data_IF_604929723042
#
_entry.id   IF_604929723042
#
_cell.length_a   1.000
_cell.length_b   1.000
_cell.length_c   1.000
_cell.angle_alpha   90.00
_cell.angle_beta   90.00
_cell.angle_gamma   90.00
#
_symmetry.space_group_name_H-M   'P 1'
#
loop_
_entity.id
_entity.type
_entity.pdbx_description
1 polymer ?
#
# COMPACT_ATOMS: atom_id res chain seq x y z
N UNK A 1 29.82 27.57 -56.46
CA UNK A 1 30.02 27.36 -55.12
C UNK A 1 28.71 27.16 -54.84
N UNK A 2 28.41 25.77 -54.43
CA UNK A 2 27.15 25.45 -53.75
C UNK A 2 27.06 25.35 -52.36
N UNK A 3 26.16 26.52 -51.53
CA UNK A 3 26.16 26.04 -49.88
C UNK A 3 25.40 24.67 -49.21
N UNK A 4 25.96 24.12 -49.21
CA UNK A 4 25.20 22.55 -48.48
C UNK A 4 24.68 23.17 -46.93
N UNK A 5 23.53 23.38 -46.59
CA UNK A 5 22.64 23.25 -45.59
C UNK A 5 22.68 21.80 -44.79
N UNK A 6 23.53 21.65 -43.95
CA UNK A 6 23.48 20.41 -42.85
C UNK A 6 22.11 20.94 -41.99
N UNK A 7 21.20 20.04 -42.22
CA UNK A 7 20.23 20.27 -40.96
C UNK A 7 20.23 19.52 -39.88
N UNK A 8 20.38 19.83 -38.88
CA UNK A 8 20.44 18.63 -37.55
C UNK A 8 19.46 18.37 -37.12
N UNK A 9 19.47 17.17 -36.93
CA UNK A 9 17.65 16.68 -36.32
C UNK A 9 17.89 17.33 -34.80
N UNK A 10 16.74 18.03 -34.44
CA UNK A 10 16.21 18.38 -33.37
C UNK A 10 16.17 16.90 -32.53
N UNK A 11 16.77 16.64 -30.99
CA UNK A 11 16.13 15.51 -30.52
C UNK A 11 15.47 16.20 -29.36
N UNK A 12 14.49 15.44 -29.87
CA UNK A 12 13.12 15.79 -28.97
C UNK A 12 13.85 15.42 -27.44
N UNK A 13 13.20 16.18 -26.51
CA UNK A 13 13.77 15.89 -24.51
C UNK A 13 12.45 14.85 -24.80
N UNK A 14 12.94 14.14 -24.20
CA UNK A 14 11.77 12.99 -23.20
C UNK A 14 11.18 13.26 -22.79
N UNK A 15 10.24 13.78 -22.06
CA UNK A 15 9.00 14.43 -21.31
C UNK A 15 9.05 13.05 -20.13
N UNK A 16 10.28 13.15 -19.28
CA UNK A 16 9.57 12.19 -17.61
C UNK A 16 8.20 12.32 -17.44
N UNK A 17 7.01 11.70 -17.26
CA UNK A 17 6.17 11.79 -16.93
C UNK A 17 6.31 11.87 -15.63
N UNK A 18 5.16 12.37 -15.29
CA UNK A 18 5.38 12.56 -13.92
C UNK A 18 5.03 11.46 -13.03
N UNK A 19 5.84 11.48 -11.96
CA UNK A 19 6.05 10.59 -10.66
C UNK A 19 4.76 9.90 -10.52
N UNK A 20 3.87 8.87 -10.30
CA UNK A 20 2.73 8.42 -10.03
C UNK A 20 2.38 8.30 -8.23
N UNK A 21 4.08 8.45 -7.72
CA UNK A 21 3.57 9.04 -5.81
C UNK A 21 4.15 10.46 -5.23
N UNK A 22 3.36 10.81 -4.55
CA UNK A 22 3.35 11.60 -3.34
C UNK A 22 4.06 11.80 -2.47
N UNK A 23 4.34 12.74 -1.80
CA UNK A 23 4.58 12.69 -0.43
C UNK A 23 3.75 14.57 0.26
N UNK A 24 3.22 14.66 -0.74
CA UNK A 24 2.45 16.24 0.11
C UNK A 24 1.46 15.31 0.50
N UNK A 25 1.02 16.10 1.82
CA UNK A 25 -0.18 15.80 2.64
C UNK A 25 -1.62 15.17 1.84
N UNK A 26 -2.57 13.96 2.14
CA UNK A 26 -3.27 14.04 1.18
C UNK A 26 -4.68 14.36 2.63
N UNK A 27 -5.51 15.23 1.99
CA UNK A 27 -6.53 15.48 2.83
C UNK A 27 -6.20 16.33 3.93
N UNK A 28 -5.01 17.11 3.81
CA UNK A 28 -4.05 17.97 5.20
C UNK A 28 -3.83 16.69 6.02
N UNK A 29 -3.51 15.58 5.48
CA UNK A 29 -3.04 14.79 6.65
C UNK A 29 -1.61 14.18 6.04
N UNK A 30 -0.41 14.16 6.98
CA UNK A 30 0.63 13.61 6.56
C UNK A 30 1.12 12.14 6.19
N UNK A 31 1.68 11.70 5.75
CA UNK A 31 2.18 10.50 4.80
C UNK A 31 2.48 9.77 6.79
N UNK A 32 2.98 10.54 7.56
CA UNK A 32 3.63 9.80 8.91
C UNK A 32 2.37 9.79 9.57
N UNK A 33 1.05 10.23 9.53
CA UNK A 33 -0.32 10.11 10.44
C UNK A 33 -1.16 9.16 9.67
N UNK A 34 -0.83 9.14 8.10
CA UNK A 34 -1.60 8.33 7.46
C UNK A 34 -0.73 6.52 7.39
N UNK A 35 -0.01 6.45 7.95
CA UNK A 35 0.75 5.41 8.33
C UNK A 35 0.13 4.74 9.69
N UNK A 36 0.01 5.33 10.85
CA UNK A 36 -1.11 5.11 12.18
C UNK A 36 -2.00 5.13 11.84
N UNK A 37 -2.94 5.86 10.70
CA UNK A 37 -4.67 5.72 10.23
C UNK A 37 -4.47 4.45 9.48
N UNK A 38 -3.38 3.81 8.95
CA UNK A 38 -3.46 2.42 8.17
C UNK A 38 -3.38 1.45 9.17
N UNK A 39 -2.63 1.48 10.02
CA UNK A 39 -2.66 0.39 11.04
C UNK A 39 -3.92 0.54 12.23
N UNK A 40 -4.25 1.72 12.47
CA UNK A 40 -5.83 1.78 12.95
C UNK A 40 -7.20 0.86 12.20
N UNK A 41 -7.05 1.64 11.34
CA UNK A 41 -7.72 0.51 9.97
C UNK A 41 -7.79 -1.21 10.25
N UNK A 42 -6.90 -0.98 9.87
CA UNK A 42 -5.83 -2.62 10.16
C UNK A 42 -6.60 -3.90 11.33
N UNK A 43 -6.67 -3.26 12.19
CA UNK A 43 -6.51 -3.63 13.58
C UNK A 43 -8.12 -3.48 13.87
N UNK A 44 -8.79 -2.26 13.17
CA UNK A 44 -10.55 -2.16 13.56
C UNK A 44 -11.26 -3.38 12.50
N UNK A 45 -10.60 -4.10 11.94
CA UNK A 45 -11.57 -5.09 11.08
C UNK A 45 -11.52 -6.25 12.05
N UNK A 46 -12.70 -7.25 11.70
CA UNK A 46 -12.86 -8.39 11.85
C UNK A 46 -11.75 -9.41 11.57
N UNK A 47 -10.99 -9.50 10.34
CA UNK A 47 -10.45 -10.16 9.94
C UNK A 47 -9.14 -9.17 9.72
N UNK A 48 -7.76 -9.21 10.13
CA UNK A 48 -6.75 -8.41 9.54
C UNK A 48 -6.50 -8.40 7.89
N UNK A 49 -6.67 -6.80 7.11
CA UNK A 49 -6.64 -7.33 5.78
C UNK A 49 -5.34 -7.51 5.09
N UNK A 50 -4.28 -8.00 5.83
CA UNK A 50 -3.08 -8.14 5.23
C UNK A 50 -2.98 -10.24 5.68
N UNK A 51 -4.52 -10.47 6.07
CA UNK A 51 -4.13 -12.26 6.52
C UNK A 51 -5.26 -12.24 5.28
N UNK A 52 -5.40 -11.21 4.40
CA UNK A 52 -7.06 -11.63 2.96
C UNK A 52 -6.61 -12.34 2.12
N UNK A 53 -6.22 -13.47 1.31
CA UNK A 53 -5.97 -14.03 0.65
C UNK A 53 -5.85 -13.37 -1.15
N UNK A 54 -6.87 -13.32 -1.33
CA UNK A 54 -7.46 -13.27 -2.73
C UNK A 54 -8.00 -11.48 -3.39
N UNK A 55 -8.56 -10.82 -1.95
CA UNK A 55 -8.53 -9.30 -2.02
C UNK A 55 -10.50 -9.04 -1.80
N UNK A 56 -11.05 -9.86 -1.39
CA UNK A 56 -12.31 -10.01 -0.92
C UNK A 56 -12.60 -9.12 0.07
N UNK A 57 -11.86 -8.85 0.88
CA UNK A 57 -11.66 -7.54 2.38
C UNK A 57 -10.93 -6.07 1.69
N UNK A 58 -11.29 -5.76 0.57
CA UNK A 58 -10.35 -4.86 -0.44
C UNK A 58 -11.23 -3.51 0.54
N UNK A 59 -12.51 -3.46 0.01
CA UNK A 59 -13.67 -2.59 0.38
C UNK A 59 -14.20 -2.35 2.08
N UNK A 60 -13.59 -3.06 2.81
CA UNK A 60 -14.00 -2.95 4.21
C UNK A 60 -13.21 -1.87 4.77
N UNK A 61 -14.25 -1.18 5.64
CA UNK A 61 -13.75 0.12 6.07
C UNK A 61 -12.72 0.82 5.43
N UNK A 62 -12.96 1.39 4.46
CA UNK A 62 -12.65 2.12 3.24
C UNK A 62 -13.23 3.29 3.65
N UNK A 63 -12.41 4.78 3.79
CA UNK A 63 -13.13 5.49 4.04
C UNK A 63 -11.96 7.19 3.80
N UNK A 64 -12.84 8.33 3.22
CA UNK A 64 -11.62 9.36 3.34
C UNK A 64 -11.42 9.44 1.52
N UNK A 65 -10.57 10.32 1.37
CA UNK A 65 -9.12 10.16 0.38
C UNK A 65 -8.72 9.14 -0.30
N UNK A 66 -8.26 8.36 0.95
CA UNK A 66 -6.83 7.52 0.52
C UNK A 66 -7.63 6.01 0.84
N UNK A 67 -7.16 5.27 -0.57
CA UNK A 67 -7.62 3.62 -0.15
C UNK A 67 -6.79 2.84 0.68
N UNK A 68 -6.78 2.03 1.65
CA UNK A 68 -5.54 1.16 2.33
C UNK A 68 -5.71 0.27 1.67
N UNK A 69 -3.98 0.16 0.95
CA UNK A 69 -3.82 -1.47 0.45
C UNK A 69 -3.24 -2.18 1.67
N UNK A 70 -2.97 -3.46 1.41
CA UNK A 70 -2.81 -4.29 2.38
C UNK A 70 -1.50 -5.20 2.19
N UNK A 71 -0.49 -5.69 2.67
CA UNK A 71 0.53 -5.78 2.60
C UNK A 71 0.28 -7.41 3.13
N UNK A 72 1.36 -8.33 3.38
CA UNK A 72 1.11 -9.68 4.41
C UNK A 72 1.55 -9.48 5.15
N UNK A 73 1.34 -11.11 5.83
CA UNK A 73 1.98 -11.56 7.52
C UNK A 73 3.63 -11.96 6.91
N UNK A 74 3.91 -12.05 5.75
CA UNK A 74 5.39 -12.74 5.31
C UNK A 74 5.03 -14.56 5.10
N UNK A 75 3.93 -15.02 5.26
CA UNK A 75 3.45 -16.16 5.61
C UNK A 75 3.19 -17.24 4.01
N UNK A 76 2.51 -15.89 3.36
CA UNK A 76 1.80 -16.33 1.68
C UNK A 76 1.78 -15.20 1.24
N UNK A 77 1.79 -16.02 -0.65
CA UNK A 77 2.08 -14.64 -1.55
C UNK A 77 0.39 -14.40 -2.57
N UNK A 78 -0.05 -13.41 -1.67
CA UNK A 78 -1.67 -13.06 -2.34
C UNK A 78 -2.02 -12.40 -3.42
N UNK A 79 -2.67 -12.88 -4.37
CA UNK A 79 -2.89 -12.15 -5.21
C UNK A 79 -4.10 -11.32 -5.62
N UNK A 80 -4.73 -10.39 -5.13
CA UNK A 80 -5.58 -9.59 -4.69
C UNK A 80 -6.57 -9.14 -5.84
N UNK A 81 -7.55 -8.59 -6.26
CA UNK A 81 -8.75 -8.37 -7.22
C UNK A 81 -9.57 -7.70 -6.50
N UNK A 82 -9.43 -6.17 -6.75
CA UNK A 82 -10.22 -5.03 -6.11
C UNK A 82 -10.72 -4.06 -6.83
N UNK A 83 -12.01 -3.76 -6.35
CA UNK A 83 -12.24 -2.59 -7.29
C UNK A 83 -12.08 -1.35 -6.55
N UNK A 84 -11.58 -0.30 -6.72
CA UNK A 84 -10.97 0.94 -6.46
C UNK A 84 -12.22 1.94 -6.97
N UNK A 85 -12.46 3.06 -6.10
CA UNK A 85 -12.94 4.03 -6.56
C UNK A 85 -12.50 5.20 -7.33
N UNK A 86 -12.54 5.75 -8.40
CA UNK A 86 -11.81 7.35 -9.15
C UNK A 86 -11.62 8.02 -8.18
N UNK A 87 -10.52 8.77 -8.23
CA UNK A 87 -10.46 9.80 -7.51
C UNK A 87 -9.25 9.40 -6.22
N UNK A 88 -9.37 8.06 -5.65
CA UNK A 88 -8.73 8.40 -4.27
C UNK A 88 -7.08 8.21 -4.90
N UNK A 89 -6.12 8.08 -3.87
CA UNK A 89 -5.25 8.10 -3.54
C UNK A 89 -5.00 6.68 -3.13
N UNK A 90 -3.90 5.65 -3.13
CA UNK A 90 -3.90 5.03 -2.75
C UNK A 90 -2.59 4.73 -1.63
N UNK A 91 -2.61 4.16 -0.69
CA UNK A 91 -1.47 3.90 0.86
C UNK A 91 -1.33 2.36 0.73
N UNK A 92 -0.22 2.22 -0.24
CA UNK A 92 1.01 0.86 0.04
C UNK A 92 1.63 0.63 1.20
N UNK A 93 1.55 -0.33 2.15
CA UNK A 93 2.67 -0.69 2.90
C UNK A 93 3.87 -1.53 2.04
N UNK A 94 4.92 -1.29 1.94
CA UNK A 94 5.94 -1.96 0.77
C UNK A 94 6.34 -3.45 1.78
N UNK A 95 6.50 -2.79 3.00
CA UNK A 95 7.01 -3.69 4.29
C UNK A 95 7.08 -2.85 5.45
N UNK A 96 6.90 -2.94 6.86
CA UNK A 96 6.77 -2.14 7.85
C UNK A 96 6.17 -3.03 9.14
N UNK A 97 6.75 -2.36 9.89
CA UNK A 97 6.87 -2.92 11.25
C UNK A 97 5.43 -1.95 12.43
N UNK A 98 4.86 -2.91 13.24
CA UNK A 98 4.37 -1.95 14.25
C UNK A 98 4.79 -2.52 15.39
N UNK A 99 5.19 -1.71 16.75
CA UNK A 99 5.47 -1.91 18.17
C UNK A 99 4.61 -1.42 19.07
N UNK A 100 3.80 -2.30 19.86
CA UNK A 100 2.62 -2.08 21.12
C UNK A 100 3.58 -1.91 22.43
N UNK A 101 2.83 -0.90 23.06
CA UNK A 101 3.20 -1.13 24.50
C UNK A 101 2.94 -2.14 25.05
N UNK A 102 3.58 -2.60 25.91
CA UNK A 102 2.83 -4.63 26.02
C UNK A 102 3.24 -3.65 28.22
N UNK A 103 3.28 -4.66 28.99
CA UNK A 103 3.20 -4.67 30.23
C UNK A 103 3.79 -3.32 31.03
N UNK A 104 5.10 -3.03 30.50
CA UNK A 104 5.60 -2.11 31.20
C UNK A 104 5.58 -0.58 30.28
N UNK A 105 5.62 0.14 31.05
CA UNK A 105 5.71 1.55 30.33
C UNK A 105 6.85 1.99 30.14
N UNK A 106 7.14 2.11 28.79
CA UNK A 106 8.32 2.68 27.92
C UNK A 106 8.01 4.10 27.37
N UNK A 107 9.14 5.06 26.89
CA UNK A 107 9.03 6.34 26.20
C UNK A 107 8.68 5.96 24.90
N UNK A 108 7.80 6.91 24.12
CA UNK A 108 7.60 7.19 22.70
C UNK A 108 8.95 6.57 21.88
N UNK A 109 9.99 7.72 22.68
CA UNK A 109 11.24 7.41 21.48
C UNK A 109 11.75 5.85 21.69
N UNK A 110 11.42 4.61 22.76
CA UNK A 110 11.65 3.72 23.08
C UNK A 110 11.09 2.77 21.96
N UNK A 111 9.80 3.18 21.86
CA UNK A 111 8.42 2.25 21.05
C UNK A 111 8.95 2.36 19.68
N UNK A 112 9.38 3.55 19.43
CA UNK A 112 9.51 4.10 18.25
C UNK A 112 10.76 2.88 17.76
N UNK A 113 11.55 3.16 18.71
CA UNK A 113 13.23 2.32 18.44
C UNK A 113 13.02 1.02 18.10
N UNK A 114 12.28 0.66 18.93
CA UNK A 114 11.35 -1.53 18.62
C UNK A 114 10.90 -1.00 17.47
N UNK A 115 9.99 -0.14 16.60
CA UNK A 115 9.08 -0.23 15.40
C UNK A 115 10.26 0.00 14.66
N UNK A 116 11.38 0.28 15.04
CA UNK A 116 12.44 0.86 13.79
C UNK A 116 13.01 -0.46 13.08
N UNK A 117 13.72 -1.67 14.54
CA UNK A 117 14.58 -2.67 14.18
C UNK A 117 15.32 -3.13 12.82
N UNK A 118 13.72 -4.00 12.59
CA UNK A 118 13.90 -4.86 11.54
C UNK A 118 14.11 -3.97 10.57
N UNK A 119 13.68 -2.36 10.12
CA UNK A 119 13.52 -1.36 9.22
C UNK A 119 14.97 -0.99 8.80
N UNK A 120 15.59 -0.54 9.92
CA UNK A 120 17.29 -0.49 9.72
C UNK A 120 18.24 -1.53 8.86
N UNK A 121 17.58 -3.03 8.58
CA UNK A 121 18.30 -3.50 7.82
C UNK A 121 17.37 -4.26 6.46
N UNK A 122 16.98 -3.51 5.68
CA UNK A 122 16.23 -3.47 4.88
C UNK A 122 17.10 -4.08 3.59
N UNK A 123 16.49 -5.74 3.23
CA UNK A 123 17.61 -5.88 2.27
C UNK A 123 17.54 -5.88 0.72
N UNK A 124 16.12 -5.82 0.23
CA UNK A 124 15.68 -5.35 -1.01
C UNK A 124 14.03 -4.83 -1.03
N UNK A 125 13.60 -3.87 -1.81
CA UNK A 125 12.41 -3.90 -2.14
C UNK A 125 12.31 -3.10 -3.41
N UNK A 126 11.42 -3.89 -4.18
CA UNK A 126 10.99 -3.26 -5.35
C UNK A 126 9.10 -2.95 -5.23
N UNK A 127 8.58 -1.85 -6.15
CA UNK A 127 7.30 -1.59 -6.11
C UNK A 127 7.04 -1.62 -7.77
N UNK A 128 6.35 -2.63 -8.61
CA UNK A 128 6.36 -2.26 -9.69
C UNK A 128 4.42 -2.09 -10.20
N UNK A 129 4.12 -0.84 -10.73
CA UNK A 129 2.79 -0.08 -11.28
C UNK A 129 2.77 -0.42 -12.59
N UNK A 130 1.96 -1.72 -13.00
CA UNK A 130 1.69 -2.09 -14.51
C UNK A 130 2.77 -2.25 -15.30
N UNK A 131 3.58 -3.15 -14.03
CA UNK A 131 5.01 -3.73 -14.73
C UNK A 131 6.10 -2.08 -14.60
N UNK A 132 5.75 -1.33 -14.36
CA UNK A 132 7.02 -0.46 -14.38
C UNK A 132 7.50 0.04 -13.25
N UNK A 133 8.61 0.24 -12.61
CA UNK A 133 9.10 0.31 -11.28
C UNK A 133 8.84 1.53 -11.05
N UNK A 134 8.90 2.05 -9.38
CA UNK A 134 8.57 3.41 -9.10
C UNK A 134 9.24 3.69 -8.27
N UNK A 135 10.84 3.24 -8.89
CA UNK A 135 12.23 3.82 -8.05
C UNK A 135 12.58 3.24 -7.04
N UNK A 136 13.49 3.68 -6.24
CA UNK A 136 14.18 2.82 -5.08
C UNK A 136 13.40 3.19 -3.92
N UNK A 137 12.94 2.18 -3.41
CA UNK A 137 12.26 2.23 -2.43
C UNK A 137 12.94 2.27 -0.57
N UNK A 138 14.02 2.34 -0.67
CA UNK A 138 14.77 2.98 0.24
C UNK A 138 14.68 4.09 0.95
N UNK A 139 13.72 5.03 -0.24
CA UNK A 139 13.93 6.35 -0.03
C UNK A 139 12.80 6.63 0.55
N UNK A 140 11.70 5.91 0.83
CA UNK A 140 10.25 5.85 1.26
C UNK A 140 9.66 5.43 2.27
N UNK A 141 11.10 5.56 3.55
CA UNK A 141 10.83 5.24 4.66
C UNK A 141 10.25 6.07 5.45
N UNK A 142 9.38 5.69 6.72
CA UNK A 142 8.21 6.32 7.45
C UNK A 142 8.00 5.79 8.53
N UNK A 143 8.20 6.91 9.84
CA UNK A 143 7.57 6.50 10.78
C UNK A 143 6.50 7.17 11.22
N UNK A 144 5.57 6.47 12.11
CA UNK A 144 4.69 7.27 12.80
C UNK A 144 4.42 8.49 13.45
N UNK A 145 4.03 9.77 13.35
CA UNK A 145 4.60 11.20 14.01
C UNK A 145 3.97 10.76 15.65
N UNK A 146 4.85 10.24 15.95
CA UNK A 146 5.53 10.25 17.65
C UNK A 146 4.23 8.84 17.64
N UNK A 147 3.90 8.35 18.93
CA UNK A 147 3.23 7.24 19.47
C UNK A 147 1.85 7.49 18.64
N UNK A 148 0.81 6.77 18.68
CA UNK A 148 -0.52 6.76 18.57
C UNK A 148 -1.26 5.58 19.33
N UNK A 149 -2.81 5.78 19.61
CA UNK A 149 -3.32 4.94 20.30
C UNK A 149 -4.27 4.17 18.89
N UNK A 150 -4.11 2.92 19.16
CA UNK A 150 -4.23 1.99 17.99
C UNK A 150 -6.23 2.05 17.80
N UNK A 151 -6.81 2.29 18.87
CA UNK A 151 -7.82 2.94 18.54
C UNK A 151 -8.18 4.26 19.13
N UNK A 152 -8.31 4.88 17.96
CA UNK A 152 -8.36 6.94 18.62
C UNK A 152 -9.58 7.08 19.49
N UNK A 153 -10.42 6.34 19.95
CA UNK A 153 -11.67 6.72 20.42
C UNK A 153 -11.61 6.16 21.86
N UNK A 154 -10.45 5.20 21.69
CA UNK A 154 -10.15 4.84 23.27
C UNK A 154 -8.93 4.88 23.97
N UNK A 155 -9.09 6.50 24.75
CA UNK A 155 -7.98 6.47 25.76
C UNK A 155 -6.83 5.69 26.23
N UNK A 156 -7.97 4.27 26.63
CA UNK A 156 -7.16 2.93 27.18
C UNK A 156 -7.17 2.31 26.19
N UNK A 157 -7.04 2.13 24.81
CA UNK A 157 -6.41 1.46 23.70
C UNK A 157 -5.08 1.18 23.53
N UNK A 158 -4.52 0.32 23.29
CA UNK A 158 -2.86 0.16 23.11
C UNK A 158 -2.13 1.03 22.84
N UNK A 159 -1.36 1.83 23.42
CA UNK A 159 -0.52 2.79 22.93
C UNK A 159 0.94 1.75 21.84
N UNK A 160 0.87 2.34 20.44
CA UNK A 160 1.75 1.71 19.19
C UNK A 160 2.54 2.64 18.92
N UNK A 161 4.05 2.64 17.92
CA UNK A 161 4.38 3.54 17.20
C UNK A 161 4.56 2.72 16.15
N UNK A 162 4.94 3.02 14.82
CA UNK A 162 5.16 2.34 13.49
C UNK A 162 6.47 2.85 12.50
N UNK A 163 7.25 2.10 11.86
CA UNK A 163 8.08 2.17 11.35
C UNK A 163 7.88 1.33 9.98
N UNK A 164 8.08 1.88 8.80
CA UNK A 164 8.09 1.31 7.35
C UNK A 164 8.80 1.64 6.11
N UNK A 165 8.66 1.28 5.24
CA UNK A 165 8.43 1.25 3.81
C UNK A 165 7.38 1.87 2.94
N UNK A 166 6.35 3.29 2.94
CA UNK A 166 5.60 3.07 2.23
C UNK A 166 5.64 4.05 1.55
N UNK A 167 4.44 3.72 0.43
CA UNK A 167 4.37 4.34 -0.98
C UNK A 167 2.62 4.96 -0.80
N UNK A 168 2.36 6.55 -1.28
CA UNK A 168 1.03 6.89 -1.27
C UNK A 168 1.23 7.12 -3.21
N UNK A 169 0.60 6.66 -3.52
CA UNK A 169 -0.02 6.51 -5.22
C UNK A 169 -0.81 7.47 -5.19
N UNK A 170 -0.79 8.81 -6.17
CA UNK A 170 -1.85 9.48 -6.75
C UNK A 170 -3.19 8.98 -7.44
N UNK A 171 -3.93 9.20 -7.52
CA UNK A 171 -5.37 8.95 -8.15
C UNK A 171 -4.71 8.35 -9.28
N UNK A 172 -5.03 7.37 -9.27
CA UNK A 172 -4.52 6.14 -11.20
C UNK A 172 -5.68 6.10 -11.82
N UNK A 173 -6.02 6.53 -13.01
CA UNK A 173 -6.83 6.51 -14.34
C UNK A 173 -7.89 5.48 -14.46
N UNK A 174 -8.89 5.60 -14.67
CA UNK A 174 -10.29 4.41 -14.44
C UNK A 174 -9.43 3.18 -15.36
N UNK A 175 -9.84 2.34 -15.15
CA UNK A 175 -8.89 1.13 -15.88
C UNK A 175 -8.82 0.41 -14.82
N UNK A 176 -8.43 -1.17 -15.86
CA UNK A 176 -7.34 -2.06 -14.97
C UNK A 176 -5.62 -1.68 -14.72
N UNK A 177 -5.28 -1.73 -13.67
CA UNK A 177 -4.04 -1.75 -13.16
C UNK A 177 -3.29 -3.01 -12.26
N UNK A 178 -2.23 -3.32 -12.15
CA UNK A 178 -1.61 -4.07 -11.72
C UNK A 178 -0.24 -3.50 -10.89
N UNK A 179 -0.27 -3.69 -9.32
CA UNK A 179 0.99 -3.71 -8.24
C UNK A 179 0.92 -4.82 -7.91
N UNK A 180 2.26 -5.33 -8.18
CA UNK A 180 3.40 -6.02 -7.95
C UNK A 180 4.76 -5.33 -6.78
N UNK A 181 4.43 -6.26 -5.41
CA UNK A 181 5.61 -5.81 -4.21
C UNK A 181 6.69 -6.67 -3.68
N UNK A 182 7.47 -6.65 -4.10
CA UNK A 182 8.88 -7.45 -3.47
C UNK A 182 9.35 -6.82 -2.47
N UNK A 183 9.42 -7.30 -0.88
CA UNK A 183 10.77 -6.91 0.05
C UNK A 183 10.41 -7.67 1.08
N UNK A 184 11.94 -7.35 1.77
CA UNK A 184 12.54 -8.36 2.86
C UNK A 184 13.36 -7.82 3.84
N UNK A 185 13.49 -8.07 4.79
CA UNK A 185 14.61 -7.59 6.28
C UNK A 185 15.86 -8.57 5.60
N UNK A 186 17.02 -8.09 6.12
CA UNK A 186 18.14 -9.21 6.00
C UNK A 186 19.16 -8.71 7.50
N UNK A 187 17.96 -8.71 8.37
CA UNK A 187 18.23 -9.01 9.96
C UNK A 187 19.56 -10.42 10.30
N UNK A 188 20.77 -10.20 10.84
CA UNK A 188 21.82 -11.12 10.50
C UNK A 188 21.30 -12.39 11.74
N UNK A 189 20.95 -11.39 13.35
CA UNK A 189 20.86 -12.10 14.24
C UNK A 189 19.07 -11.88 14.64
N UNK A 190 18.57 -12.79 14.18
CA UNK A 190 17.53 -13.58 14.38
C UNK A 190 15.89 -12.83 15.46
N UNK A 191 15.68 -11.46 15.61
CA UNK A 191 14.26 -11.00 16.56
C UNK A 191 13.22 -11.62 15.45
N UNK A 192 12.24 -11.49 16.45
CA UNK A 192 10.49 -11.89 15.48
C UNK A 192 10.71 -10.58 14.34
N UNK A 193 10.02 -11.37 13.35
CA UNK A 193 10.07 -10.54 11.37
C UNK A 193 11.35 -10.33 11.12
N UNK A 194 12.32 -10.45 11.70
CA UNK A 194 14.20 -10.37 11.23
C UNK A 194 14.33 -10.46 9.20
N UNK A 195 13.68 -11.63 9.09
CA UNK A 195 13.91 -12.40 7.83
C UNK A 195 12.49 -12.02 7.32
N UNK A 196 11.17 -11.38 7.54
CA UNK A 196 10.33 -11.17 6.73
C UNK A 196 10.24 -11.09 5.25
N UNK A 197 9.56 -11.59 4.95
CA UNK A 197 9.50 -11.51 3.09
C UNK A 197 7.95 -11.08 2.73
N UNK A 198 7.95 -9.19 2.19
CA UNK A 198 6.60 -9.34 1.16
C UNK A 198 6.49 -9.78 0.13
N UNK A 199 5.66 -10.15 -0.66
CA UNK A 199 5.56 -11.01 -1.41
C UNK A 199 3.79 -11.06 -2.32
N UNK A 200 3.45 -9.81 -3.22
CA UNK A 200 2.32 -9.86 -3.22
C UNK A 200 2.01 -8.82 -4.31
N UNK A 201 0.76 -9.11 -5.11
CA UNK A 201 0.01 -8.69 -6.26
C UNK A 201 -1.26 -8.27 -6.06
N UNK A 202 -1.51 -7.22 -6.82
CA UNK A 202 -2.98 -6.46 -6.43
C UNK A 202 -3.22 -6.41 -8.19
N UNK A 203 -4.53 -6.90 -8.58
CA UNK A 203 -4.99 -6.45 -9.84
C UNK A 203 -6.49 -5.76 -9.34
N UNK A 204 -6.06 -3.73 -10.01
CA UNK A 204 -7.05 -2.84 -9.43
C UNK A 204 -7.67 -2.33 -10.33
N UNK A 205 -9.35 -2.91 -10.19
CA UNK A 205 -10.32 -1.84 -11.28
C UNK A 205 -10.63 -0.34 -11.14
N UNK A 206 -9.85 0.40 -11.91
CA UNK A 206 -10.50 1.89 -10.45
C UNK A 206 -11.32 2.15 -11.80
N UNK A 207 -12.58 3.02 -10.84
CA UNK A 207 -13.70 3.27 -11.29
C UNK A 207 -14.81 3.07 -11.94
N UNK A 208 -14.54 1.79 -12.25
CA UNK A 208 -15.50 0.76 -12.54
C UNK A 208 -16.03 -0.36 -11.60
N UNK A 209 -17.41 0.29 -11.03
CA UNK A 209 -18.10 -0.62 -10.68
C UNK A 209 -18.51 -1.92 -11.34
N UNK A 210 -18.05 -2.98 -11.60
CA UNK A 210 -18.36 -4.18 -12.67
C UNK A 210 -20.03 -4.47 -12.15
N UNK A 211 -20.34 -4.09 -13.01
CA UNK A 211 -22.02 -4.66 -12.62
C UNK A 211 -21.93 -6.41 -13.29
N UNK A 212 -21.98 -6.46 -11.51
CA UNK A 212 -22.22 -8.58 -11.92
C UNK A 212 -23.35 -8.23 -13.15
N UNK A 213 -23.23 -8.63 -13.72
CA UNK A 213 -24.54 -8.92 -14.99
C UNK A 213 -24.81 -10.78 -13.80
N UNK A 214 -25.57 -10.85 -13.45
CA UNK A 214 -25.78 -11.89 -12.90
C UNK A 214 -26.79 -12.32 -14.25
N UNK A 215 -26.36 -13.14 -15.15
CA UNK A 215 -26.95 -13.77 -15.62
C UNK A 215 -28.05 -14.88 -15.36
N UNK A 216 -29.49 -13.60 -15.72
CA UNK A 216 -30.76 -14.22 -15.38
C UNK A 216 -30.98 -15.42 -16.09
N UNK A 217 -31.21 -16.70 -15.33
CA UNK A 217 -31.92 -17.80 -15.38
C UNK A 217 -33.12 -17.57 -17.17
N UNK A 218 -32.31 -17.77 -17.76
CA UNK A 218 -33.40 -17.93 -18.76
C UNK A 218 -34.67 -18.63 -18.32
N UNK A 219 -35.71 -18.16 -19.43
CA UNK A 219 -37.25 -18.07 -19.14
C UNK A 219 -36.91 -19.94 -18.93
N UNK A 220 -37.69 -20.76 -18.49
CA UNK A 220 -38.28 -21.85 -18.23
C UNK A 220 -39.21 -21.81 -19.17
N UNK A 221 -39.16 -22.83 -19.72
CA UNK A 221 -40.08 -23.54 -20.94
C UNK A 221 -40.91 -23.81 -20.60
N UNK A 222 -42.35 -23.61 -20.21
CA UNK A 222 -43.32 -24.34 -19.60
C UNK A 222 -44.10 -25.06 -20.77
N UNK A 223 -44.11 -26.83 -20.36
CA UNK A 223 -44.69 -27.32 -21.19
C UNK A 223 -46.14 -27.47 -21.25
N UNK A 224 -46.45 -27.02 -22.48
CA UNK A 224 -47.79 -27.51 -22.50
C UNK A 224 -48.71 -28.56 -22.59
N UNK A 225 -50.24 -28.99 -22.53
CA UNK A 225 -50.90 -30.14 -21.94
C UNK A 225 -50.75 -31.30 -23.23
#
# INVERSE_FOLDING_TARGET
MALLLATVPAFSADSVAPSPLTREPVGGVSLAEWTARWWRWADSQGVAPYLDPDGRLCDLGQDGPVWNLAGTNGRFQPRRECVVPAGKFLLLPVINMIHFQVDTPVSCEELQARAAVNNDYLASAVVLLDGQPLGDMRRHRVKSDGCFRIDADDAHSRLAAADGYWVMLKPLAPGRHTLSVGANYGVPDGGAYSRMQQSFEYVLHVGTRTQVVSRGQGPTQAAAP
#
